data_IF_674525473507
#
_entry.id   IF_674525473507
#
_cell.length_a   1.000
_cell.length_b   1.000
_cell.length_c   1.000
_cell.angle_alpha   90.00
_cell.angle_beta   90.00
_cell.angle_gamma   90.00
#
_symmetry.space_group_name_H-M   'P 1'
#
loop_
_entity.id
_entity.type
_entity.pdbx_description
1 polymer ?
#
# COMPACT_ATOMS: atom_id res chain seq x y z
N UNK A 1 8.58 3.23 -13.04
CA UNK A 1 7.34 2.59 -12.81
C UNK A 1 6.85 1.95 -11.49
N UNK A 2 5.87 2.24 -10.99
CA UNK A 2 5.16 1.11 -10.03
C UNK A 2 4.06 1.06 -9.30
N UNK A 3 4.58 -0.76 -10.04
CA UNK A 3 3.35 -1.54 -10.47
C UNK A 3 2.50 -2.21 -8.83
N UNK A 4 1.15 -1.68 -8.18
CA UNK A 4 0.81 -2.29 -7.45
C UNK A 4 -0.54 -2.94 -7.35
N UNK A 5 -0.06 -4.35 -6.93
CA UNK A 5 -1.04 -5.10 -6.89
C UNK A 5 -1.38 -5.33 -5.56
N UNK A 6 -3.26 -6.25 -5.86
CA UNK A 6 -3.47 -7.02 -4.61
C UNK A 6 -3.34 -8.50 -4.64
N UNK A 7 -2.67 -9.47 -3.89
CA UNK A 7 -2.30 -10.51 -3.88
C UNK A 7 -4.03 -11.28 -3.44
N UNK A 8 -3.82 -11.43 -2.44
CA UNK A 8 -4.87 -11.39 -1.28
C UNK A 8 -5.72 -10.79 -0.63
N UNK A 9 -6.99 -10.72 -0.58
CA UNK A 9 -8.04 -10.32 0.68
C UNK A 9 -8.76 -11.12 1.24
N UNK A 10 -8.20 -10.90 2.92
CA UNK A 10 -8.84 -11.49 3.31
C UNK A 10 -10.60 -10.10 4.43
N UNK A 11 -11.64 -10.89 5.35
CA UNK A 11 -12.80 -9.52 5.40
C UNK A 11 -11.65 -8.66 6.33
N UNK A 12 -11.04 -8.72 7.03
CA UNK A 12 -10.40 -7.34 7.67
C UNK A 12 -9.15 -7.05 7.27
N UNK A 13 -8.66 -7.18 6.30
CA UNK A 13 -6.99 -7.17 5.87
C UNK A 13 -7.26 -7.52 3.72
N UNK A 14 -6.05 -6.40 3.55
CA UNK A 14 -5.98 -6.98 2.34
C UNK A 14 -4.10 -7.30 2.28
N UNK A 15 -3.40 -7.64 1.59
CA UNK A 15 -2.08 -7.88 1.02
C UNK A 15 -1.85 -7.05 -0.43
N UNK A 16 -1.46 -6.55 -0.20
CA UNK A 16 -0.59 -5.41 -1.22
C UNK A 16 1.12 -6.11 -1.87
N UNK A 17 1.08 -6.33 -2.61
CA UNK A 17 2.44 -6.22 -3.45
C UNK A 17 2.82 -4.97 -4.17
N UNK A 18 4.11 -4.74 -4.76
CA UNK A 18 4.54 -3.58 -6.00
C UNK A 18 5.75 -3.96 -6.19
N UNK A 19 5.91 -3.90 -7.43
CA UNK A 19 7.58 -3.64 -8.09
C UNK A 19 7.62 -2.38 -8.19
N UNK A 20 8.69 -2.20 -7.73
CA UNK A 20 9.86 -0.69 -8.10
C UNK A 20 10.91 -0.74 -9.45
N UNK A 21 11.12 0.36 -10.23
CA UNK A 21 11.98 0.55 -11.01
C UNK A 21 12.53 1.45 -10.45
N UNK A 22 13.97 0.76 -10.41
CA UNK A 22 14.92 1.93 -9.90
C UNK A 22 15.71 1.14 -9.03
N UNK A 23 16.70 2.26 -8.20
CA UNK A 23 17.79 1.83 -7.41
C UNK A 23 17.44 1.89 -5.72
N UNK A 24 17.38 0.86 -5.41
CA UNK A 24 16.57 0.96 -3.71
C UNK A 24 16.66 2.45 -2.74
N UNK A 25 18.39 2.44 -2.79
CA UNK A 25 18.94 3.22 -2.02
C UNK A 25 18.44 5.27 -2.50
N UNK A 26 18.03 5.10 -3.86
CA UNK A 26 17.19 6.65 -4.05
C UNK A 26 15.71 6.58 -3.60
N UNK A 27 15.07 5.57 -2.65
CA UNK A 27 13.72 6.15 -1.88
C UNK A 27 14.11 6.49 -0.83
N UNK A 28 13.18 6.99 -0.10
CA UNK A 28 13.04 8.14 0.81
C UNK A 28 12.17 7.08 2.60
N UNK A 29 10.66 6.97 1.52
CA UNK A 29 9.74 6.31 2.31
C UNK A 29 8.75 5.73 1.31
N UNK A 30 7.84 4.60 1.74
CA UNK A 30 6.38 3.86 1.10
C UNK A 30 5.63 4.49 1.88
N UNK A 31 4.18 4.97 1.30
CA UNK A 31 2.92 5.66 2.15
C UNK A 31 1.73 4.52 0.77
N UNK A 32 1.25 3.73 1.88
CA UNK A 32 -0.08 3.05 0.80
C UNK A 32 -1.32 3.81 1.65
N UNK A 33 -1.74 4.35 0.79
CA UNK A 33 -3.20 4.90 0.63
C UNK A 33 -4.14 4.50 0.39
N UNK A 34 -5.92 4.03 0.78
CA UNK A 34 -6.53 3.37 0.72
C UNK A 34 -7.86 4.44 0.85
N UNK A 35 -8.72 4.33 -0.09
CA UNK A 35 -10.32 5.24 0.02
C UNK A 35 -11.23 4.22 -0.89
N UNK A 36 -12.26 4.74 -0.62
CA UNK A 36 -13.22 4.42 -1.44
C UNK A 36 -13.94 5.28 -2.49
N UNK A 37 -13.47 6.07 -2.95
CA UNK A 37 -13.58 7.08 -4.07
C UNK A 37 -11.93 7.49 -4.34
N UNK A 38 -11.78 8.03 -5.50
CA UNK A 38 -10.68 8.54 -6.16
C UNK A 38 -10.43 9.38 -5.44
N UNK A 39 -11.39 10.84 -5.25
CA UNK A 39 -11.16 12.18 -4.56
C UNK A 39 -10.54 12.14 -3.60
N UNK A 40 -10.85 11.03 -2.66
CA UNK A 40 -10.09 10.64 -1.21
C UNK A 40 -9.13 10.05 -1.07
N UNK A 41 -9.01 9.70 -2.14
CA UNK A 41 -7.90 8.29 -1.88
C UNK A 41 -6.67 9.60 -2.46
N UNK A 42 -6.91 10.53 -3.73
CA UNK A 42 -5.57 11.07 -3.95
C UNK A 42 -5.93 12.90 -3.21
N UNK A 43 -6.35 12.86 -2.23
CA UNK A 43 -6.52 14.05 -1.70
C UNK A 43 -5.95 13.54 -0.10
N UNK A 44 -5.90 12.05 -0.09
CA UNK A 44 -5.57 11.61 1.21
C UNK A 44 -6.83 12.50 2.64
N UNK A 45 -8.46 12.10 1.93
CA UNK A 45 -9.13 13.01 3.38
C UNK A 45 -10.41 12.21 3.01
N UNK A 46 -10.76 12.33 4.22
CA UNK A 46 -12.64 11.42 3.99
C UNK A 46 -12.58 10.38 4.26
N UNK A 47 -13.00 9.16 3.33
CA UNK A 47 -12.56 7.69 3.67
C UNK A 47 -11.09 6.91 3.72
N UNK A 48 -10.11 8.11 3.35
CA UNK A 48 -8.98 7.58 3.30
C UNK A 48 -7.90 7.16 4.40
N UNK A 49 -7.59 6.00 4.48
CA UNK A 49 -6.74 5.33 5.20
C UNK A 49 -5.08 5.40 4.82
N UNK A 50 -4.35 5.75 5.94
CA UNK A 50 -3.17 6.15 5.24
C UNK A 50 -2.24 5.25 5.94
N UNK A 51 -1.05 4.62 4.94
CA UNK A 51 -0.21 3.26 5.99
C UNK A 51 1.04 4.07 5.50
N UNK A 52 1.77 4.59 6.29
CA UNK A 52 3.02 4.78 6.51
C UNK A 52 4.31 3.49 7.52
N UNK A 53 5.19 4.30 7.38
CA UNK A 53 6.09 3.50 8.38
C UNK A 53 6.33 3.33 9.71
N UNK A 54 4.95 3.91 10.41
CA UNK A 54 4.63 4.13 12.24
C UNK A 54 3.29 3.13 11.84
N UNK A 55 2.90 3.00 11.39
CA UNK A 55 1.55 2.14 11.23
C UNK A 55 1.66 0.53 10.51
N UNK A 56 2.52 0.58 9.71
CA UNK A 56 3.59 -0.42 8.99
C UNK A 56 4.90 -0.39 8.70
N UNK A 57 5.78 -0.67 9.41
CA UNK A 57 6.73 -0.94 9.88
C UNK A 57 7.74 -1.22 8.31
N UNK A 58 7.46 -2.41 7.72
CA UNK A 58 7.97 -2.39 6.25
C UNK A 58 8.20 -1.69 5.37
N UNK A 59 6.57 -0.63 5.41
CA UNK A 59 6.94 0.51 4.74
C UNK A 59 8.23 1.60 4.45
N UNK A 60 8.58 1.77 5.86
CA UNK A 60 10.14 2.16 5.93
C UNK A 60 10.94 1.61 5.81
N UNK A 61 11.19 0.25 5.77
CA UNK A 61 12.41 0.08 4.88
C UNK A 61 12.38 -0.84 3.73
N UNK A 62 13.31 0.50 3.17
CA UNK A 62 13.72 0.70 1.82
C UNK A 62 14.74 -0.27 1.16
N UNK A 63 15.63 -0.94 1.94
CA UNK A 63 16.67 -1.48 1.81
C UNK A 63 16.78 -2.70 2.83
N UNK A 64 16.86 -4.17 2.52
CA UNK A 64 17.13 -4.86 3.01
C UNK A 64 18.51 -5.30 3.56
N UNK A 65 19.27 -5.11 4.50
CA UNK A 65 20.75 -5.28 4.87
C UNK A 65 21.25 -6.35 4.36
N UNK A 66 22.76 -6.37 3.17
CA UNK A 66 23.12 -7.27 2.96
C UNK A 66 22.10 -8.20 1.72
N UNK A 67 21.07 -7.49 1.23
CA UNK A 67 20.35 -7.57 0.22
C UNK A 67 20.46 -6.88 -0.70
N UNK A 68 20.15 -6.73 -2.40
CA UNK A 68 19.45 -6.00 -3.34
C UNK A 68 18.20 -5.71 -3.52
N UNK A 69 17.26 -6.25 -2.38
CA UNK A 69 15.98 -6.59 -2.35
C UNK A 69 15.24 -5.23 -1.53
N UNK A 70 14.25 -4.76 -2.06
CA UNK A 70 13.55 -3.42 -1.16
C UNK A 70 12.30 -4.70 -0.90
N UNK A 71 11.62 -3.79 0.64
CA UNK A 71 10.08 -4.31 0.60
C UNK A 71 8.83 -4.15 -0.09
N UNK A 72 8.91 -4.93 -0.95
CA UNK A 72 7.59 -5.53 -1.70
C UNK A 72 6.33 -5.28 -1.62
N UNK A 73 6.17 -5.69 -0.32
CA UNK A 73 5.01 -5.81 0.24
C UNK A 73 4.43 -5.43 1.76
N UNK A 74 3.20 -5.18 1.59
CA UNK A 74 2.37 -4.77 3.28
C UNK A 74 1.05 -5.76 3.33
N UNK A 75 0.65 -5.77 4.83
CA UNK A 75 -0.35 -6.09 4.26
C UNK A 75 -1.75 -5.07 5.10
N UNK A 76 -2.52 -4.16 4.92
CA UNK A 76 -3.58 -3.43 5.94
C UNK A 76 -4.13 -4.04 6.31
N UNK A 77 -4.70 -4.01 7.60
CA UNK A 77 -5.35 -4.02 8.85
C UNK A 77 -6.49 -3.18 8.92
N UNK A 78 -7.55 -3.36 9.89
CA UNK A 78 -9.08 -2.88 10.12
C UNK A 78 -9.73 -2.30 8.93
N UNK A 79 -10.05 -3.28 8.38
CA UNK A 79 -10.97 -2.79 7.01
C UNK A 79 -11.89 -3.39 7.56
N UNK A 80 -13.12 -2.84 6.73
CA UNK A 80 -14.37 -3.39 6.75
C UNK A 80 -14.70 -4.65 5.84
N UNK A 81 -15.26 -5.69 6.05
CA UNK A 81 -15.62 -6.78 5.45
C UNK A 81 -17.10 -6.84 4.30
N UNK A 82 -16.63 -7.00 3.25
CA UNK A 82 -17.72 -6.31 1.97
C UNK A 82 -17.39 -5.35 1.17
N UNK A 83 -16.18 -4.33 1.75
CA UNK A 83 -16.29 -3.17 1.32
C UNK A 83 -15.18 -3.27 0.15
N UNK A 84 -15.17 -2.33 -1.32
CA UNK A 84 -14.57 -2.06 -1.97
C UNK A 84 -13.39 -0.94 -1.24
N UNK A 85 -12.15 -0.93 -1.96
CA UNK A 85 -11.12 -0.44 -1.47
C UNK A 85 -9.95 -0.20 -2.85
N UNK A 86 -10.07 1.24 -3.29
CA UNK A 86 -9.64 1.62 -4.09
C UNK A 86 -7.78 1.70 -3.27
N UNK A 87 -6.89 1.69 -4.05
CA UNK A 87 -5.50 1.78 -3.52
C UNK A 87 -4.05 2.32 -4.59
N UNK A 88 -3.32 3.59 -3.73
CA UNK A 88 -2.81 3.80 -4.58
C UNK A 88 -1.10 4.02 -3.54
N UNK A 89 -0.24 3.47 -4.39
CA UNK A 89 1.10 3.93 -3.50
C UNK A 89 1.95 4.85 -3.81
N UNK A 90 2.49 5.64 -3.02
CA UNK A 90 3.15 6.76 -2.83
C UNK A 90 4.45 6.50 -2.86
N UNK A 91 5.45 6.65 -3.41
CA UNK A 91 7.75 6.43 -2.96
C UNK A 91 7.81 7.94 -3.25
N UNK A 92 8.21 8.37 -2.11
CA UNK A 92 9.28 9.58 -2.07
C UNK A 92 10.56 9.06 -2.36
N UNK A 93 11.36 10.21 -3.33
CA UNK A 93 12.59 9.68 -3.62
C UNK A 93 13.62 10.66 -2.48
N UNK A 94 14.89 10.64 -2.62
CA UNK A 94 15.76 11.37 -1.95
C UNK A 94 15.85 12.48 -2.64
N UNK A 95 15.13 12.79 -3.51
CA UNK A 95 15.08 14.46 -3.69
C UNK A 95 13.69 15.09 -3.84
N UNK A 96 13.19 14.27 -2.82
CA UNK A 96 11.75 14.72 -2.09
C UNK A 96 10.72 14.58 -3.12
N UNK A 97 11.13 14.14 -4.81
CA UNK A 97 9.99 13.98 -5.49
C UNK A 97 9.10 12.48 -4.98
N UNK A 98 7.68 13.22 -5.30
CA UNK A 98 6.54 12.33 -5.21
C UNK A 98 6.42 11.24 -6.38
N UNK A 99 5.83 9.97 -6.31
CA UNK A 99 5.76 9.23 -7.37
C UNK A 99 4.40 8.30 -6.67
N UNK A 100 3.69 7.88 -8.17
CA UNK A 100 2.38 7.11 -7.49
C UNK A 100 2.31 5.92 -8.66
N UNK A 101 1.65 4.72 -8.00
CA UNK A 101 1.22 3.71 -8.61
C UNK A 101 0.09 4.38 -9.41
N UNK A 102 -0.09 3.01 -10.47
CA UNK A 102 -1.29 3.11 -10.84
C UNK A 102 -2.51 2.69 -9.62
N UNK A 103 -3.83 3.45 -10.02
CA UNK A 103 -4.90 3.36 -8.78
C UNK A 103 -5.17 1.58 -9.09
N UNK A 104 -5.27 0.96 -7.97
CA UNK A 104 -5.28 -0.74 -7.68
C UNK A 104 -7.37 -0.40 -7.20
N UNK A 105 -8.33 -1.39 -7.42
CA UNK A 105 -9.19 -1.78 -6.79
C UNK A 105 -9.02 -2.98 -6.09
N UNK A 106 -9.48 -3.17 -4.96
CA UNK A 106 -9.68 -4.84 -4.62
C UNK A 106 -10.81 -4.82 -2.89
N UNK A 107 -11.63 -5.75 -3.25
CA UNK A 107 -12.89 -5.93 -2.37
C UNK A 107 -12.47 -6.54 -1.24
N UNK A 108 -13.01 -6.59 0.01
CA UNK A 108 -12.77 -7.34 1.24
C UNK A 108 -13.65 -8.53 1.12
N UNK A 109 -13.78 -9.96 1.13
CA UNK A 109 -14.38 -10.78 1.24
C UNK A 109 -15.22 -10.61 2.33
N UNK A 110 -16.81 -11.45 2.64
CA UNK A 110 -17.58 -11.25 3.98
C UNK A 110 -16.56 -12.40 5.32
N UNK A 111 -17.04 -11.96 6.57
CA UNK A 111 -16.20 -12.45 7.40
C UNK A 111 -16.13 -13.95 7.22
N UNK A 112 -15.34 -14.48 7.99
CA UNK A 112 -15.35 -16.39 7.67
C UNK A 112 -16.64 -16.53 8.92
N UNK A 113 -17.28 -17.43 8.67
CA UNK A 113 -18.36 -17.51 9.91
C UNK A 113 -17.22 -18.93 10.65
N UNK A 114 -17.42 -18.78 11.55
CA UNK A 114 -16.85 -20.27 12.82
C UNK A 114 -17.54 -20.99 12.69
N UNK A 115 -17.96 -22.31 11.41
CA UNK A 115 -18.65 -23.47 12.19
C UNK A 115 -17.89 -23.82 13.77
#
# INVERSE_FOLDING_TARGET
MTDLTANWAAPHSIYWSWNLEGVPSNFLKYELVLAENVDDLRTRRGTAKVYDASTSPELGILEIPYSDATVQSTVTRGLEPLRSYLALLYVTDVNRCESTSMIFTKKTPPPTLSE
#
